data_IF_118634464974
#
_entry.id   IF_118634464974
#
_cell.length_a   1.000
_cell.length_b   1.000
_cell.length_c   1.000
_cell.angle_alpha   90.00
_cell.angle_beta   90.00
_cell.angle_gamma   90.00
#
_symmetry.space_group_name_H-M   'P 1'
#
loop_
_entity.id
_entity.type
_entity.pdbx_description
1 polymer ?
#
# COMPACT_ATOMS: atom_id res chain seq x y z
N UNK A 1 -9.72 18.08 -46.65
CA UNK A 1 -10.17 18.91 -45.41
C UNK A 1 -11.45 17.90 -45.38
N UNK A 2 -11.58 17.41 -44.00
CA UNK A 2 -12.40 16.51 -43.26
C UNK A 2 -12.23 15.24 -42.96
N UNK A 3 -10.82 14.72 -41.81
CA UNK A 3 -11.13 13.75 -41.30
C UNK A 3 -12.14 13.58 -40.27
N UNK A 4 -12.77 12.21 -40.23
CA UNK A 4 -13.75 12.19 -39.65
C UNK A 4 -13.40 11.28 -37.97
N UNK A 5 -13.11 11.97 -37.30
CA UNK A 5 -12.82 11.07 -35.78
C UNK A 5 -13.34 10.20 -35.31
N UNK A 6 -13.58 9.17 -35.40
CA UNK A 6 -14.68 7.88 -34.55
C UNK A 6 -13.55 7.84 -32.93
N UNK A 7 -14.13 8.84 -32.33
CA UNK A 7 -13.71 8.65 -30.47
C UNK A 7 -14.56 7.59 -29.86
N UNK A 8 -14.04 6.05 -30.10
CA UNK A 8 -14.06 4.95 -29.43
C UNK A 8 -13.27 4.56 -27.65
N UNK A 9 -14.21 5.10 -27.14
CA UNK A 9 -13.65 4.90 -25.45
C UNK A 9 -13.60 3.78 -25.33
N UNK A 10 -12.59 2.96 -25.64
CA UNK A 10 -12.71 1.45 -24.92
C UNK A 10 -12.39 1.59 -23.53
N UNK A 11 -13.03 1.57 -22.72
CA UNK A 11 -12.81 1.09 -21.36
C UNK A 11 -12.53 0.02 -21.10
N UNK A 12 -11.32 -0.72 -21.46
CA UNK A 12 -10.68 -1.91 -21.11
C UNK A 12 -10.07 -1.65 -19.73
N UNK A 13 -11.55 -2.01 -18.83
CA UNK A 13 -11.27 -2.47 -17.56
C UNK A 13 -10.89 -4.11 -17.68
N UNK A 14 -9.42 -4.60 -18.17
CA UNK A 14 -9.16 -6.07 -18.10
C UNK A 14 -9.10 -5.84 -16.26
N UNK A 15 -10.04 -6.52 -15.88
CA UNK A 15 -9.97 -7.10 -14.48
C UNK A 15 -9.28 -8.16 -14.79
N UNK A 16 -7.88 -8.59 -14.45
CA UNK A 16 -6.89 -9.55 -14.55
C UNK A 16 -5.90 -8.97 -13.45
N UNK A 17 -6.82 -8.93 -11.75
CA UNK A 17 -6.20 -9.12 -10.89
C UNK A 17 -5.53 -11.10 -11.42
N UNK A 18 -4.06 -11.31 -11.27
CA UNK A 18 -3.72 -12.27 -11.37
C UNK A 18 -3.58 -12.78 -9.92
N UNK A 19 -4.57 -13.34 -9.19
CA UNK A 19 -4.94 -13.89 -7.98
C UNK A 19 -3.74 -14.64 -7.07
N UNK A 20 -2.77 -14.01 -6.35
CA UNK A 20 -1.82 -15.12 -5.45
C UNK A 20 -2.32 -15.53 -4.64
N UNK A 21 -2.18 -16.77 -4.69
CA UNK A 21 -2.23 -18.42 -3.31
C UNK A 21 -3.91 -18.64 -3.33
N UNK A 22 -5.08 -17.92 -3.83
CA UNK A 22 -6.12 -18.36 -3.48
C UNK A 22 -7.20 -18.86 -4.20
N UNK A 23 -6.54 -19.76 -5.46
CA UNK A 23 -7.12 -20.33 -6.49
C UNK A 23 -8.19 -21.49 -5.74
N UNK A 24 -8.13 -22.27 -4.82
CA UNK A 24 -8.79 -23.39 -4.70
C UNK A 24 -10.65 -23.18 -4.26
N UNK A 25 -10.55 -21.80 -3.91
CA UNK A 25 -12.03 -22.15 -2.70
C UNK A 25 -12.92 -20.78 -2.96
N UNK A 26 -12.55 -20.40 -4.07
CA UNK A 26 -14.18 -18.64 -4.27
C UNK A 26 -15.18 -18.89 -5.39
N UNK A 27 -16.13 -19.56 -4.99
CA UNK A 27 -17.31 -19.15 -5.99
C UNK A 27 -17.42 -18.04 -6.08
N UNK A 28 -17.22 -17.41 -7.34
CA UNK A 28 -17.35 -15.79 -7.56
C UNK A 28 -18.75 -15.77 -8.42
N UNK A 29 -19.61 -15.04 -8.02
CA UNK A 29 -20.58 -14.61 -8.76
C UNK A 29 -20.29 -13.65 -9.72
N UNK A 30 -20.77 -13.33 -10.89
CA UNK A 30 -20.24 -12.47 -12.07
C UNK A 30 -21.14 -11.28 -12.21
N UNK A 31 -21.85 -11.19 -11.59
CA UNK A 31 -22.67 -9.82 -11.49
C UNK A 31 -22.77 -8.87 -10.50
N UNK A 32 -22.13 -8.45 -9.42
CA UNK A 32 -22.24 -7.40 -8.11
C UNK A 32 -20.36 -7.27 -8.13
N UNK A 33 -20.12 -5.84 -8.25
CA UNK A 33 -18.52 -5.38 -8.00
C UNK A 33 -18.95 -5.25 -6.46
N UNK A 34 -18.42 -6.36 -5.97
CA UNK A 34 -18.06 -6.29 -4.44
C UNK A 34 -17.16 -5.14 -4.02
N UNK A 35 -17.26 -4.05 -3.27
CA UNK A 35 -17.06 -3.42 -2.31
C UNK A 35 -16.12 -3.85 -1.59
N UNK A 36 -14.93 -4.51 -1.34
CA UNK A 36 -14.21 -4.85 -0.85
C UNK A 36 -13.67 -3.91 -0.01
N UNK A 37 -14.40 -4.11 1.28
CA UNK A 37 -13.59 -3.25 2.85
C UNK A 37 -12.73 -4.05 3.27
N UNK A 38 -11.31 -3.27 3.17
CA UNK A 38 -10.51 -3.87 3.83
C UNK A 38 -11.43 -4.36 5.26
N UNK A 39 -10.48 -5.07 5.78
CA UNK A 39 -10.83 -5.43 7.28
C UNK A 39 -10.57 -4.07 8.26
N UNK A 40 -10.96 -3.95 8.69
CA UNK A 40 -10.90 -2.71 9.81
C UNK A 40 -10.60 -3.27 11.02
N UNK A 41 -9.90 -2.45 12.03
CA UNK A 41 -9.31 -2.85 13.10
C UNK A 41 -10.31 -4.09 14.09
N UNK A 42 -9.24 -4.81 14.82
CA UNK A 42 -10.42 -6.23 15.08
C UNK A 42 -10.71 -5.64 16.46
N UNK A 43 -11.98 -5.77 16.42
CA UNK A 43 -13.00 -5.20 17.94
C UNK A 43 -12.42 -5.84 19.27
N UNK A 44 -12.00 -6.93 18.91
CA UNK A 44 -11.09 -7.74 20.39
C UNK A 44 -9.96 -7.51 20.70
N UNK A 45 -9.11 -6.92 19.87
CA UNK A 45 -7.86 -6.22 20.02
C UNK A 45 -7.33 -5.86 21.64
N UNK A 46 -7.22 -6.51 22.58
CA UNK A 46 -7.14 -5.74 23.78
C UNK A 46 -5.64 -5.85 23.79
N UNK A 47 -4.48 -6.34 23.14
CA UNK A 47 -2.99 -6.60 23.39
C UNK A 47 -1.97 -5.51 22.41
N UNK A 48 -2.08 -4.22 23.31
CA UNK A 48 -1.10 -3.22 22.84
C UNK A 48 0.38 -3.59 23.00
N UNK A 49 0.98 -3.40 22.30
CA UNK A 49 2.49 -3.64 21.91
C UNK A 49 3.21 -2.83 23.09
N UNK A 50 4.10 -2.98 23.81
CA UNK A 50 4.60 -2.07 24.40
C UNK A 50 5.79 -0.69 23.95
N UNK A 51 5.70 -1.08 22.43
CA UNK A 51 6.40 -0.08 21.63
C UNK A 51 5.74 -0.23 20.52
N UNK A 52 5.46 0.73 19.48
CA UNK A 52 5.39 0.81 18.27
C UNK A 52 6.20 0.17 17.46
N UNK A 53 5.55 -0.28 15.86
CA UNK A 53 5.99 -1.38 15.13
C UNK A 53 7.95 -0.03 14.79
N UNK A 54 7.36 0.96 14.70
CA UNK A 54 8.49 1.72 14.28
C UNK A 54 9.89 1.50 14.68
N UNK A 55 9.43 1.77 16.48
CA UNK A 55 10.58 1.93 17.50
C UNK A 55 11.39 0.25 17.17
N UNK A 56 11.15 -0.68 17.07
CA UNK A 56 11.16 -1.98 16.82
C UNK A 56 12.14 -2.38 15.53
N UNK A 57 12.87 -1.54 15.51
CA UNK A 57 13.27 -1.27 13.78
C UNK A 57 14.48 -2.78 13.46
N UNK A 58 14.68 -2.89 15.30
CA UNK A 58 15.96 -4.46 14.74
C UNK A 58 15.38 -5.52 14.49
N UNK A 59 13.92 -5.29 14.89
CA UNK A 59 13.36 -6.80 14.75
C UNK A 59 12.08 -6.78 13.58
N UNK A 60 12.63 -5.75 12.78
CA UNK A 60 11.52 -5.83 12.09
C UNK A 60 11.52 -6.61 10.75
N UNK A 61 11.83 -7.36 10.35
CA UNK A 61 12.07 -8.55 9.69
C UNK A 61 12.24 -10.04 10.19
N UNK A 62 11.65 -9.97 11.87
CA UNK A 62 11.10 -11.20 12.60
C UNK A 62 9.93 -10.83 12.90
N UNK A 63 9.07 -9.76 12.85
CA UNK A 63 7.88 -9.03 13.07
C UNK A 63 7.10 -9.61 11.92
N UNK A 64 7.97 -9.10 10.98
CA UNK A 64 7.25 -9.28 9.25
C UNK A 64 6.81 -10.93 9.21
N UNK A 65 8.02 -11.77 9.29
CA UNK A 65 7.88 -12.96 8.95
C UNK A 65 7.05 -13.79 9.74
N UNK A 66 6.82 -13.62 11.28
CA UNK A 66 5.81 -14.03 12.09
C UNK A 66 4.65 -13.46 12.20
N UNK A 67 4.39 -12.13 11.23
CA UNK A 67 3.16 -12.22 11.69
C UNK A 67 1.81 -13.06 10.48
N UNK A 68 2.44 -13.20 9.60
CA UNK A 68 1.21 -14.27 8.14
C UNK A 68 1.63 -15.50 8.40
N UNK A 69 2.85 -16.09 8.63
CA UNK A 69 3.45 -17.23 8.93
C UNK A 69 4.40 -17.38 7.58
N UNK A 70 4.53 -18.25 7.61
CA UNK A 70 5.71 -19.19 6.58
C UNK A 70 5.04 -18.79 4.90
N UNK A 71 5.87 -18.40 4.54
CA UNK A 71 5.66 -18.42 2.72
C UNK A 71 5.31 -19.93 2.06
N UNK A 72 5.15 -19.26 0.80
CA UNK A 72 5.49 -20.66 -0.06
C UNK A 72 6.55 -21.50 0.32
N UNK A 73 6.64 -22.64 -0.48
CA UNK A 73 7.65 -23.30 -0.88
C UNK A 73 8.39 -22.76 -2.02
N UNK A 74 9.82 -22.31 -2.20
CA UNK A 74 10.55 -21.73 -3.09
C UNK A 74 10.12 -21.94 -4.54
N UNK A 75 9.71 -23.26 -5.46
CA UNK A 75 9.48 -23.54 -6.75
C UNK A 75 8.25 -22.76 -6.69
N UNK A 76 6.76 -22.67 -6.05
CA UNK A 76 5.65 -22.25 -5.62
C UNK A 76 6.34 -20.54 -6.25
N UNK A 77 6.60 -20.11 -4.95
CA UNK A 77 6.87 -18.50 -5.06
C UNK A 77 7.20 -18.18 -6.24
N UNK A 78 8.29 -18.90 -7.04
CA UNK A 78 9.02 -18.15 -8.27
C UNK A 78 7.91 -18.93 -9.45
N UNK A 79 6.96 -19.77 -9.39
CA UNK A 79 6.05 -20.25 -10.35
C UNK A 79 5.06 -18.89 -10.59
N UNK A 80 4.77 -18.25 -9.51
CA UNK A 80 3.88 -17.06 -9.16
C UNK A 80 4.31 -16.14 -10.06
N UNK A 81 5.42 -15.82 -9.74
CA UNK A 81 6.55 -14.43 -9.88
C UNK A 81 6.83 -15.15 -11.52
N UNK A 82 7.48 -16.05 -11.98
CA UNK A 82 7.24 -16.02 -13.53
C UNK A 82 6.33 -15.92 -14.64
N UNK A 83 5.11 -16.36 -13.70
CA UNK A 83 3.65 -16.41 -14.41
C UNK A 83 3.33 -14.83 -14.52
N UNK A 84 3.48 -13.88 -13.06
CA UNK A 84 2.98 -12.40 -13.40
C UNK A 84 3.77 -11.70 -14.42
N UNK A 85 5.11 -11.97 -14.43
CA UNK A 85 6.10 -11.07 -15.12
C UNK A 85 6.20 -12.09 -16.47
N UNK A 86 5.43 -12.87 -17.05
CA UNK A 86 5.19 -13.67 -18.91
C UNK A 86 3.96 -12.78 -19.04
N UNK A 87 3.07 -12.79 -17.46
CA UNK A 87 1.68 -12.23 -18.13
C UNK A 87 1.89 -10.67 -18.34
N UNK A 88 2.74 -9.72 -17.76
CA UNK A 88 3.23 -8.16 -18.30
C UNK A 88 3.94 -8.38 -19.66
N UNK A 89 4.67 -9.46 -19.75
CA UNK A 89 5.37 -9.55 -21.17
C UNK A 89 4.54 -9.33 -22.25
N UNK A 90 3.55 -10.33 -22.26
CA UNK A 90 2.53 -10.79 -23.30
C UNK A 90 1.37 -9.75 -23.75
N UNK A 91 1.21 -9.24 -22.18
CA UNK A 91 -0.35 -8.70 -22.25
C UNK A 91 0.19 -7.08 -21.80
N UNK A 92 1.49 -6.60 -21.31
CA UNK A 92 1.13 -4.94 -20.82
C UNK A 92 1.31 -4.13 -21.63
N UNK A 93 1.05 -3.55 -22.28
CA UNK A 93 1.69 -2.56 -23.14
C UNK A 93 1.81 -1.59 -22.73
N UNK A 94 1.51 -0.49 -21.68
CA UNK A 94 2.00 0.48 -20.94
C UNK A 94 3.48 0.72 -20.53
N UNK A 95 4.40 -0.27 -20.62
CA UNK A 95 5.94 0.51 -20.46
C UNK A 95 6.47 1.88 -21.40
N UNK A 96 6.51 1.33 -22.36
CA UNK A 96 6.90 2.68 -22.93
C UNK A 96 5.97 4.21 -22.53
N UNK A 97 4.71 4.19 -22.60
CA UNK A 97 4.08 5.16 -22.10
C UNK A 97 4.24 5.48 -20.70
N UNK A 98 4.93 4.40 -20.09
CA UNK A 98 5.56 4.84 -18.69
C UNK A 98 7.18 5.18 -18.31
N UNK A 99 7.27 5.82 -19.82
CA UNK A 99 9.14 5.81 -19.85
C UNK A 99 9.86 4.50 -19.48
N UNK A 100 9.36 3.25 -19.72
CA UNK A 100 10.04 2.03 -19.39
C UNK A 100 10.68 1.62 -21.02
N UNK A 101 11.52 1.35 -20.94
CA UNK A 101 11.98 0.68 -21.78
C UNK A 101 11.84 -0.95 -21.75
N UNK A 102 11.86 -2.16 -22.43
CA UNK A 102 11.74 -3.83 -22.60
C UNK A 102 13.02 -3.65 -21.38
N UNK A 103 14.34 -3.10 -22.06
CA UNK A 103 15.49 -3.62 -20.97
C UNK A 103 15.43 -2.92 -19.72
N UNK A 104 14.65 -2.05 -19.34
CA UNK A 104 14.60 -1.33 -17.93
C UNK A 104 13.34 -2.88 -17.30
N UNK A 105 12.89 -2.95 -17.56
CA UNK A 105 11.79 -4.31 -17.56
C UNK A 105 12.47 -5.47 -16.71
N UNK A 106 12.98 -5.69 -17.98
CA UNK A 106 14.27 -6.28 -17.92
C UNK A 106 15.25 -7.03 -16.57
N UNK A 107 15.72 -5.59 -16.69
CA UNK A 107 16.66 -5.32 -15.40
C UNK A 107 15.39 -5.52 -14.04
N UNK A 108 14.53 -4.74 -13.87
CA UNK A 108 13.48 -5.27 -12.69
C UNK A 108 13.11 -6.25 -11.90
N UNK A 109 12.86 -7.25 -13.36
CA UNK A 109 12.31 -8.55 -13.39
C UNK A 109 13.33 -9.42 -12.84
N UNK A 110 14.91 -9.41 -13.45
CA UNK A 110 15.70 -9.85 -12.97
C UNK A 110 16.38 -10.13 -11.21
N UNK A 111 16.18 -8.58 -11.33
CA UNK A 111 16.79 -8.27 -9.66
C UNK A 111 15.81 -8.56 -8.48
N UNK A 112 14.66 -8.40 -8.98
CA UNK A 112 13.37 -9.45 -8.37
C UNK A 112 13.41 -10.62 -7.81
N UNK A 113 13.56 -11.29 -9.06
CA UNK A 113 13.84 -12.46 -8.71
C UNK A 113 14.46 -13.43 -8.46
N UNK A 114 16.06 -12.80 -7.97
CA UNK A 114 16.52 -13.14 -7.16
C UNK A 114 16.58 -13.18 -5.67
N UNK A 115 15.63 -12.04 -5.45
CA UNK A 115 14.98 -12.17 -3.92
C UNK A 115 14.34 -12.98 -4.03
N UNK A 116 13.54 -13.65 -4.09
CA UNK A 116 12.82 -15.11 -4.10
C UNK A 116 13.00 -15.71 -3.11
N UNK A 117 14.00 -16.06 -3.06
CA UNK A 117 14.97 -17.00 -2.22
C UNK A 117 14.81 -16.65 -1.27
N UNK A 118 15.48 -15.42 -0.51
CA UNK A 118 15.28 -14.96 0.67
C UNK A 118 14.33 -14.56 1.46
N UNK A 119 12.95 -14.67 0.39
CA UNK A 119 11.52 -13.94 1.44
C UNK A 119 11.06 -15.37 1.80
N UNK A 120 11.53 -15.49 2.46
CA UNK A 120 10.98 -16.75 3.86
C UNK A 120 9.41 -17.30 4.15
N UNK A 121 8.96 -15.99 4.14
CA UNK A 121 7.31 -15.60 5.07
C UNK A 121 6.60 -15.09 3.73
N UNK A 122 5.49 -15.45 4.44
CA UNK A 122 4.18 -15.07 3.12
C UNK A 122 4.02 -13.57 3.18
N UNK A 123 4.89 -12.62 4.40
CA UNK A 123 4.50 -10.96 4.48
C UNK A 123 6.10 -10.68 3.40
N UNK A 124 6.92 -11.08 3.55
CA UNK A 124 8.50 -10.87 2.32
C UNK A 124 7.59 -11.48 1.22
N UNK A 125 7.49 -12.40 0.84
CA UNK A 125 6.70 -12.40 -0.75
C UNK A 125 5.93 -11.29 -1.06
N UNK A 126 5.01 -11.40 0.08
CA UNK A 126 3.91 -10.38 -0.82
C UNK A 126 4.38 -8.80 -0.82
N UNK A 127 5.59 -8.34 0.12
CA UNK A 127 6.06 -7.59 0.10
C UNK A 127 7.16 -7.16 -1.73
N UNK A 128 7.80 -8.47 -1.58
CA UNK A 128 8.52 -8.10 -2.83
C UNK A 128 7.48 -8.61 -4.13
N UNK A 129 6.43 -8.95 -4.22
CA UNK A 129 5.41 -8.58 -5.26
C UNK A 129 5.18 -7.21 -5.71
N UNK A 130 5.04 -6.86 -4.12
CA UNK A 130 3.94 -5.51 -4.45
C UNK A 130 5.20 -4.33 -4.56
N UNK A 131 6.60 -4.48 -4.30
CA UNK A 131 7.60 -3.53 -4.87
C UNK A 131 7.80 -3.77 -5.78
N UNK A 132 7.88 -4.95 -6.75
CA UNK A 132 8.30 -4.92 -8.16
C UNK A 132 7.04 -4.39 -8.70
N UNK A 133 5.61 -4.62 -8.60
CA UNK A 133 4.71 -3.87 -9.05
C UNK A 133 4.36 -2.24 -9.03
N UNK A 134 5.27 -1.55 -7.93
CA UNK A 134 5.31 -0.56 -7.78
C UNK A 134 6.42 -0.07 -8.69
N UNK A 135 7.46 -0.36 -9.22
CA UNK A 135 8.52 -0.06 -10.45
C UNK A 135 6.93 0.26 -12.10
N UNK A 136 6.35 -0.68 -12.06
CA UNK A 136 5.52 -0.05 -13.19
C UNK A 136 5.11 1.14 -12.96
N UNK A 137 4.85 1.57 -11.86
CA UNK A 137 4.21 3.46 -11.89
C UNK A 137 2.72 3.22 -12.62
N UNK A 138 1.99 1.90 -12.50
CA UNK A 138 0.84 1.75 -12.66
C UNK A 138 -0.55 1.49 -11.51
N UNK A 139 -1.57 2.09 -11.65
CA UNK A 139 -2.40 1.49 -10.22
C UNK A 139 -3.04 0.41 -10.41
N UNK A 140 -3.61 -0.39 -11.23
CA UNK A 140 -4.62 -1.40 -11.90
C UNK A 140 -3.65 -2.73 -12.40
N UNK A 141 -2.27 -2.93 -11.97
CA UNK A 141 -1.73 -3.71 -12.31
C UNK A 141 -1.06 -4.10 -11.29
N UNK A 142 -1.44 -4.89 -10.47
CA UNK A 142 -0.84 -5.14 -9.26
C UNK A 142 -0.64 -7.13 -9.03
N UNK A 143 0.50 -7.03 -8.20
CA UNK A 143 0.42 -8.34 -7.71
C UNK A 143 0.51 -8.61 -6.03
N UNK A 144 -0.63 -9.09 -6.10
CA UNK A 144 -0.55 -8.96 -3.85
C UNK A 144 -1.19 -10.40 -3.47
N UNK A 145 -0.94 -10.62 -2.24
CA UNK A 145 -1.53 -11.86 -1.13
C UNK A 145 -2.58 -11.25 -1.03
N UNK A 146 -3.27 -11.61 -1.12
CA UNK A 146 -5.22 -11.13 -0.81
C UNK A 146 -5.22 -11.18 0.49
N UNK A 147 -5.49 -12.41 1.18
CA UNK A 147 -5.20 -12.39 2.86
C UNK A 147 -4.64 -10.89 3.29
N UNK A 148 -3.20 -10.56 2.82
CA UNK A 148 -2.45 -9.48 2.92
C UNK A 148 -3.12 -8.33 2.81
N UNK A 149 -3.24 -8.30 1.51
CA UNK A 149 -4.16 -7.56 1.00
C UNK A 149 -5.50 -6.76 1.17
N UNK A 150 -6.41 -7.87 2.01
CA UNK A 150 -7.94 -7.64 1.85
C UNK A 150 -8.61 -7.76 3.25
N UNK A 151 -7.40 -8.73 4.21
CA UNK A 151 -8.01 -8.96 4.98
C UNK A 151 -7.42 -8.78 6.38
N UNK A 152 -5.84 -7.98 6.28
CA UNK A 152 -5.18 -8.05 7.42
C UNK A 152 -5.73 -6.52 8.22
N UNK A 153 -5.85 -6.80 9.63
CA UNK A 153 -6.59 -5.66 10.46
C UNK A 153 -5.48 -4.82 10.42
N UNK A 154 -5.66 -3.38 10.76
CA UNK A 154 -5.12 -2.25 10.94
C UNK A 154 -5.07 -1.87 11.85
N UNK A 155 -4.30 -3.17 13.35
CA UNK A 155 -4.13 -2.93 15.05
C UNK A 155 -3.24 -2.50 14.94
N UNK A 156 -2.66 -1.86 16.46
CA UNK A 156 -1.45 -1.57 16.89
C UNK A 156 -0.13 -2.49 16.80
N UNK A 157 0.95 -2.01 15.80
CA UNK A 157 1.80 -3.44 15.81
C UNK A 157 2.04 -4.12 14.13
N UNK A 158 0.82 -3.67 13.81
CA UNK A 158 0.92 -4.49 12.88
C UNK A 158 1.98 -3.79 11.36
N UNK A 159 2.31 -4.98 10.68
CA UNK A 159 3.77 -4.34 9.99
C UNK A 159 3.03 -4.18 8.41
N UNK A 160 2.04 -3.26 8.19
CA UNK A 160 1.84 -3.47 7.13
C UNK A 160 2.04 -1.79 6.93
N UNK A 161 2.39 -0.91 5.81
CA UNK A 161 2.59 0.14 5.03
C UNK A 161 1.13 0.72 4.14
N UNK A 162 0.39 1.30 4.84
CA UNK A 162 -0.76 1.75 4.16
C UNK A 162 -0.46 2.89 2.71
N UNK A 163 -0.44 2.75 1.68
CA UNK A 163 -0.71 3.79 0.53
C UNK A 163 -1.33 3.80 -0.48
N UNK A 164 -1.91 4.97 -0.34
CA UNK A 164 -3.01 5.64 -1.10
C UNK A 164 -4.23 5.94 0.20
N UNK A 165 -5.62 6.62 -0.20
CA UNK A 165 -6.63 6.76 0.83
C UNK A 165 -7.81 5.61 0.10
N UNK A 166 -7.68 5.04 -0.66
CA UNK A 166 -8.78 3.90 -1.23
C UNK A 166 -9.14 3.08 0.03
N UNK A 167 -8.32 2.65 1.18
CA UNK A 167 -8.99 1.90 2.33
C UNK A 167 -9.54 2.42 3.34
N UNK A 168 -10.82 2.52 3.64
CA UNK A 168 -11.88 2.99 4.28
C UNK A 168 -11.97 4.11 5.31
N UNK A 169 -11.98 5.43 5.32
CA UNK A 169 -12.12 6.41 6.46
C UNK A 169 -12.70 5.99 7.46
N UNK A 170 -12.92 4.70 7.91
CA UNK A 170 -13.54 3.99 9.49
C UNK A 170 -12.18 4.29 9.84
N UNK A 171 -10.91 3.83 9.43
CA UNK A 171 -9.95 3.31 10.03
C UNK A 171 -8.49 4.99 10.71
N UNK A 172 -8.66 5.88 10.05
CA UNK A 172 -8.15 6.67 10.21
C UNK A 172 -8.75 8.89 11.27
N UNK A 173 -10.35 8.16 10.81
CA UNK A 173 -11.24 9.36 10.79
C UNK A 173 -11.25 10.75 9.80
N UNK A 174 -10.22 10.93 9.18
CA UNK A 174 -9.93 12.28 8.69
C UNK A 174 -9.83 11.61 7.30
N UNK A 175 -10.46 12.92 6.20
CA UNK A 175 -9.81 12.92 4.48
C UNK A 175 -8.73 13.74 4.81
N UNK A 176 -7.63 13.40 3.70
CA UNK A 176 -6.35 14.39 3.71
C UNK A 176 -6.10 14.59 2.35
N UNK A 177 -5.13 15.09 1.98
CA UNK A 177 -4.64 15.55 0.71
C UNK A 177 -3.38 15.58 0.73
N UNK A 178 -2.23 15.52 -0.04
CA UNK A 178 -1.11 15.73 -0.04
C UNK A 178 -0.83 17.34 -0.95
N UNK A 179 -0.19 18.16 -0.33
CA UNK A 179 0.36 19.40 -1.30
C UNK A 179 1.58 19.63 -1.99
N UNK A 180 1.65 20.77 -2.98
CA UNK A 180 2.86 20.81 -3.65
C UNK A 180 4.04 20.28 -3.22
N UNK A 181 4.23 20.47 -1.73
CA UNK A 181 5.26 20.60 -0.78
C UNK A 181 5.55 19.21 -0.38
N UNK A 182 4.93 18.38 -0.60
CA UNK A 182 4.64 16.93 0.09
C UNK A 182 3.75 16.89 1.21
N UNK A 183 3.38 18.21 2.28
CA UNK A 183 3.00 18.34 2.88
C UNK A 183 1.61 17.60 2.88
N UNK A 184 0.91 16.76 4.43
CA UNK A 184 -0.39 16.06 4.12
C UNK A 184 -1.56 17.32 5.06
N UNK A 185 -2.14 17.69 4.70
CA UNK A 185 -3.37 18.60 5.17
C UNK A 185 -4.98 18.13 5.16
N UNK A 186 -5.50 18.02 6.50
CA UNK A 186 -6.98 17.48 6.53
C UNK A 186 -7.44 18.43 5.87
N UNK A 187 -8.74 17.43 4.73
CA UNK A 187 -9.31 18.42 4.34
C UNK A 187 -11.00 18.49 5.34
N UNK A 188 -10.98 17.18 5.56
CA UNK A 188 -12.13 16.89 6.55
C UNK A 188 -12.18 15.93 7.41
N UNK A 189 -12.77 16.14 8.91
CA UNK A 189 -12.37 14.96 9.97
C UNK A 189 -14.19 14.61 9.95
N UNK A 190 -14.13 13.28 10.77
CA UNK A 190 -15.17 12.53 11.50
C UNK A 190 -15.71 14.14 12.89
N UNK A 191 -16.42 14.14 13.10
CA UNK A 191 -17.00 15.01 13.98
C UNK A 191 -16.45 14.53 15.51
N UNK A 192 -15.86 15.26 16.50
CA UNK A 192 -15.00 14.28 18.09
C UNK A 192 -14.35 13.22 17.53
N UNK A 193 -13.48 13.80 16.67
CA UNK A 193 -12.42 13.00 16.22
C UNK A 193 -11.05 12.99 17.38
N UNK A 194 -10.86 11.75 17.68
CA UNK A 194 -9.91 11.34 18.87
C UNK A 194 -8.93 12.21 18.97
N UNK A 195 -8.08 12.61 17.78
CA UNK A 195 -7.09 13.99 17.77
C UNK A 195 -7.07 15.69 17.75
N UNK A 196 -8.63 15.72 17.57
CA UNK A 196 -9.34 16.85 17.38
C UNK A 196 -8.88 17.51 16.51
N UNK A 197 -9.00 16.65 15.15
CA UNK A 197 -8.28 17.25 13.67
C UNK A 197 -9.80 18.37 13.36
N UNK A 198 -8.81 19.06 12.83
CA UNK A 198 -9.78 20.37 11.65
C UNK A 198 -9.02 20.70 10.30
N UNK A 199 -10.25 20.55 9.66
CA UNK A 199 -9.67 20.98 8.22
C UNK A 199 -8.82 22.20 8.31
N UNK A 200 -8.00 21.76 7.60
CA UNK A 200 -6.42 22.58 7.68
C UNK A 200 -5.05 22.50 8.17
N UNK A 201 -5.25 21.49 9.39
CA UNK A 201 -4.27 20.83 9.88
C UNK A 201 -3.35 20.28 9.20
N UNK A 202 -1.97 19.93 9.28
CA UNK A 202 -0.87 19.49 8.46
C UNK A 202 -0.69 18.23 9.99
N UNK A 203 -0.12 17.02 8.95
CA UNK A 203 -0.14 15.92 9.19
C UNK A 203 1.71 16.25 8.92
N UNK A 204 2.40 16.44 10.25
CA UNK A 204 4.23 16.18 9.79
C UNK A 204 4.42 15.09 9.61
N UNK A 205 4.10 14.15 10.33
CA UNK A 205 4.83 12.40 10.17
C UNK A 205 4.85 11.80 11.36
N UNK A 206 5.62 10.96 12.49
CA UNK A 206 5.63 10.50 13.38
C UNK A 206 6.66 10.18 14.03
N UNK A 207 6.43 9.92 15.48
CA UNK A 207 7.66 10.21 16.78
C UNK A 207 8.80 11.61 16.43
N UNK A 208 7.94 12.15 16.20
CA UNK A 208 8.95 13.51 15.88
C UNK A 208 9.87 13.39 14.45
N UNK A 209 9.44 12.56 13.47
CA UNK A 209 10.16 12.02 12.18
C UNK A 209 8.98 12.36 10.93
N UNK A 210 10.01 13.08 9.88
CA UNK A 210 8.95 13.65 9.06
C UNK A 210 8.63 12.44 8.80
N UNK A 211 7.36 12.94 7.51
CA UNK A 211 6.42 11.03 6.97
C UNK A 211 7.37 10.91 5.94
N UNK A 212 7.45 11.82 5.20
CA UNK A 212 8.96 11.48 4.11
C UNK A 212 10.05 10.32 4.74
N UNK A 213 10.66 10.81 5.96
CA UNK A 213 12.02 10.28 6.30
C UNK A 213 11.28 8.91 6.60
N UNK A 214 9.93 8.35 7.15
CA UNK A 214 9.37 7.35 7.86
C UNK A 214 9.38 6.51 6.48
N UNK A 215 8.96 7.21 5.29
CA UNK A 215 8.23 6.37 4.39
C UNK A 215 9.05 5.56 3.39
N UNK A 216 10.51 6.46 3.16
CA UNK A 216 11.32 5.70 2.71
C UNK A 216 12.07 4.74 3.77
N UNK A 217 12.12 5.09 5.18
CA UNK A 217 12.73 3.80 5.57
C UNK A 217 11.84 2.43 5.51
N UNK A 218 10.80 2.73 5.63
CA UNK A 218 9.24 1.67 5.63
C UNK A 218 9.34 0.76 3.93
N UNK A 219 9.52 1.59 2.98
CA UNK A 219 9.69 0.92 1.86
C UNK A 219 10.93 0.44 1.73
N UNK A 220 11.81 1.12 2.02
CA UNK A 220 13.70 0.14 2.13
C UNK A 220 13.11 -1.05 2.99
N UNK A 221 12.93 -0.99 4.06
CA UNK A 221 12.43 -2.19 4.68
C UNK A 221 12.14 -3.15 4.41
N UNK A 222 10.96 -2.86 3.05
CA UNK A 222 10.34 -3.84 2.13
C UNK A 222 9.56 -4.24 3.14
N UNK A 223 8.48 -3.64 4.26
CA UNK A 223 7.37 -3.84 4.79
C UNK A 223 6.43 -4.11 3.41
N UNK A 224 5.71 -4.67 3.31
CA UNK A 224 4.18 -5.17 3.29
C UNK A 224 3.50 -3.79 3.15
N UNK A 225 3.58 -3.77 1.77
CA UNK A 225 2.06 -2.72 1.27
C UNK A 225 0.52 -2.86 0.81
N UNK A 226 -0.23 -2.25 1.67
CA UNK A 226 -1.61 -2.09 1.10
C UNK A 226 -1.41 -1.04 0.08
N UNK A 227 -2.50 -0.77 -1.09
CA UNK A 227 -3.07 0.25 -1.48
C UNK A 227 -2.35 0.20 -3.08
N UNK A 228 -2.69 1.04 -3.81
CA UNK A 228 -2.63 1.01 -5.46
C UNK A 228 -1.22 2.17 -5.86
N UNK A 229 -0.66 1.79 -6.53
CA UNK A 229 0.22 3.09 -7.70
C UNK A 229 -0.84 3.39 -8.31
N UNK A 230 -0.15 4.91 -8.80
CA UNK A 230 -0.34 6.08 -9.61
C UNK A 230 0.54 5.86 -10.94
N UNK A 231 0.01 6.30 -11.17
CA UNK A 231 0.85 6.57 -13.63
C UNK A 231 1.04 7.52 -13.32
N UNK A 232 1.09 8.98 -13.27
CA UNK A 232 2.24 9.67 -13.43
C UNK A 232 2.57 9.99 -12.13
N UNK A 233 4.14 10.76 -12.14
CA UNK A 233 4.72 10.75 -11.15
C UNK A 233 4.69 11.92 -10.34
N UNK A 234 3.75 12.85 -10.31
CA UNK A 234 3.52 13.87 -9.30
C UNK A 234 2.39 12.50 -8.62
N UNK A 235 1.31 11.91 -9.15
CA UNK A 235 0.30 11.04 -8.34
C UNK A 235 0.77 10.07 -7.79
N UNK A 236 2.16 9.53 -8.54
CA UNK A 236 2.66 8.35 -7.26
C UNK A 236 2.79 8.78 -6.08
N UNK A 237 3.77 10.05 -6.18
CA UNK A 237 4.02 10.72 -4.91
C UNK A 237 3.01 11.09 -3.70
N UNK A 238 1.75 11.42 -4.75
CA UNK A 238 0.67 11.76 -3.97
C UNK A 238 0.24 10.52 -3.00
N UNK A 239 0.05 9.46 -4.21
CA UNK A 239 -0.12 8.27 -3.63
C UNK A 239 0.33 7.61 -2.31
N UNK A 240 1.76 7.65 -2.50
CA UNK A 240 2.29 7.43 -1.09
C UNK A 240 2.01 8.46 -0.11
N UNK A 241 2.31 9.33 0.06
CA UNK A 241 1.82 10.11 1.15
C UNK A 241 0.36 9.94 1.69
N UNK A 242 -0.66 10.08 0.44
CA UNK A 242 -1.99 9.67 1.55
C UNK A 242 -2.11 8.96 2.21
N UNK A 243 -0.99 8.09 2.35
CA UNK A 243 -1.16 6.69 3.25
C UNK A 243 -1.06 6.99 4.56
N UNK A 244 -0.53 8.48 5.11
CA UNK A 244 -0.10 9.25 6.19
C UNK A 244 -0.66 8.62 7.37
N UNK A 245 -1.93 9.30 6.88
CA UNK A 245 -3.12 9.30 8.32
C UNK A 245 -3.48 7.60 8.18
N UNK A 246 -3.43 6.83 7.05
CA UNK A 246 -4.16 5.19 7.56
C UNK A 246 -2.88 4.20 7.78
N UNK A 247 -1.77 4.89 7.98
CA UNK A 247 -0.58 4.54 8.71
C UNK A 247 -0.41 4.30 10.24
N UNK A 248 -0.86 5.27 10.73
CA UNK A 248 -1.19 5.05 12.30
C UNK A 248 -0.69 4.08 13.27
N UNK A 249 -0.80 3.01 12.68
CA UNK A 249 -1.20 1.74 13.57
C UNK A 249 0.41 1.38 13.72
N UNK A 250 1.37 2.00 12.54
CA UNK A 250 2.80 1.46 12.86
C UNK A 250 3.94 2.04 13.72
N UNK A 251 3.06 3.44 14.77
CA UNK A 251 3.62 4.16 15.29
C UNK A 251 2.95 4.78 16.77
N UNK A 252 3.45 5.27 17.29
CA UNK A 252 2.62 5.35 18.93
C UNK A 252 2.27 7.03 18.95
N UNK A 253 2.76 7.88 18.18
CA UNK A 253 2.41 9.30 18.16
C UNK A 253 2.49 10.01 16.75
N UNK A 254 1.73 10.63 16.31
CA UNK A 254 1.28 11.46 15.55
C UNK A 254 2.04 13.06 15.62
N UNK A 255 2.64 13.75 14.97
CA UNK A 255 3.02 15.13 14.77
C UNK A 255 2.00 15.81 13.72
N UNK A 256 1.29 16.62 14.28
CA UNK A 256 0.13 17.50 13.52
C UNK A 256 0.49 19.02 14.09
N UNK A 257 0.77 20.03 13.24
CA UNK A 257 0.57 21.33 12.77
C UNK A 257 -1.01 21.65 13.01
N UNK A 258 -1.16 22.38 14.20
CA UNK A 258 -3.04 22.80 14.20
C UNK A 258 -2.39 24.60 13.95
N UNK A 259 -3.59 24.07 12.64
CA UNK A 259 -3.96 25.94 12.11
C UNK A 259 -5.02 26.78 13.14
N UNK A 260 -5.00 26.03 14.12
CA UNK A 260 -6.22 26.70 15.59
C UNK A 260 -5.19 26.80 16.39
N UNK A 261 -5.23 28.05 17.36
CA UNK A 261 -4.09 27.66 18.89
C UNK A 261 -4.29 26.24 19.52
N UNK A 262 -3.12 26.20 19.73
CA UNK A 262 -3.13 24.33 20.27
C UNK A 262 -3.69 23.98 21.71
N UNK A 263 -4.54 22.50 21.46
CA UNK A 263 -4.15 21.60 22.68
C UNK A 263 -3.47 20.56 21.75
N UNK A 264 -2.43 19.80 23.31
CA UNK A 264 -1.70 18.76 22.67
C UNK A 264 -2.50 17.38 23.08
N UNK A 265 -2.77 16.39 22.66
CA UNK A 265 -3.43 15.04 22.71
C UNK A 265 -1.94 14.00 22.27
N UNK A 266 -2.70 12.94 23.58
CA UNK A 266 -1.46 11.35 23.66
C UNK A 266 -2.74 10.41 23.08
N UNK A 267 -2.30 9.52 22.85
CA UNK A 267 -3.06 8.03 21.88
C UNK A 267 -3.59 7.47 23.34
N UNK A 268 -4.53 7.20 23.88
CA UNK A 268 -4.49 6.52 25.02
C UNK A 268 -5.25 4.98 24.59
#
# INVERSE_FOLDING_TARGET
MKYSTFLSILLILSSHSIHSQDLLNRGYSENVPKLVRPANHDPDFSNFPERSFYQSQKDWQGIIDSTWGPGLPFASKLDIFDQYTSALNDKFFGFPGLGMSWADWDNFRNSYRVKIDSSTSRGRFHALMMNLTRELREGHTIAFDSLIFFQTPLNPGTPVLVTNTRLSVEHFGAVVTVLPDTSVMVLRSVANHPLDLHPGDILLGYENIRYQTLLNDLLTAELPTIGYSAGAASAYTDALFLGAGMSWHLFDTIDIFNTLPVIHCIFL
#
